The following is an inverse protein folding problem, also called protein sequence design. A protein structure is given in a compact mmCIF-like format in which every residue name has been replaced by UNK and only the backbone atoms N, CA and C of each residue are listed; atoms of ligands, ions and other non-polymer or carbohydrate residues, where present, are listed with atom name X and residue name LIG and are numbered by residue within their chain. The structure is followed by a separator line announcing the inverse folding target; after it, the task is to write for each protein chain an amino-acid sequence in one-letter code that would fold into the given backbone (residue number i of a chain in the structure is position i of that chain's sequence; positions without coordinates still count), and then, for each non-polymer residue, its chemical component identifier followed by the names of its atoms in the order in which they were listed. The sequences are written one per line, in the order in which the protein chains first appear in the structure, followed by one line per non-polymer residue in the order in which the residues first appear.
data_IF_235552484444
#
_entry.id   IF_235552484444
#
_cell.length_a   1.000
_cell.length_b   1.000
_cell.length_c   1.000
_cell.angle_alpha   90.00
_cell.angle_beta   90.00
_cell.angle_gamma   90.00
#
_symmetry.space_group_name_H-M   'P 1'
#
loop_
_entity.id
_entity.type
_entity.pdbx_description
1 polymer ?
#
# COMPACT_ATOMS: atom_id res chain seq x y z
N UNK A 1 -15.68 6.62 -2.00
CA UNK A 1 -15.50 7.66 -1.60
C UNK A 1 -13.95 7.35 -0.52
N UNK A 2 -12.95 7.86 -0.36
CA UNK A 2 -12.02 8.16 0.48
C UNK A 2 -10.74 7.94 -0.30
N UNK A 3 -9.41 8.18 -0.12
CA UNK A 3 -8.30 8.03 -0.75
C UNK A 3 -7.08 7.43 0.38
N UNK A 4 -6.18 6.79 -0.50
CA UNK A 4 -4.89 6.30 -0.25
C UNK A 4 -3.74 6.88 -0.35
N UNK A 5 -3.30 7.36 0.70
CA UNK A 5 -1.70 7.97 0.64
C UNK A 5 -0.95 7.28 0.76
N UNK A 6 -0.19 6.66 0.03
CA UNK A 6 1.61 5.47 -0.28
C UNK A 6 2.29 6.54 0.12
N UNK A 7 3.33 5.97 1.22
CA UNK A 7 4.77 6.47 1.16
C UNK A 7 5.59 5.74 0.85
N UNK A 8 6.33 5.70 -0.03
CA UNK A 8 7.22 5.01 -0.81
C UNK A 8 8.80 5.38 -0.28
N UNK A 9 8.61 6.50 0.64
CA UNK A 9 10.34 6.82 1.01
C UNK A 9 10.84 7.75 -0.03
N UNK A 10 12.34 7.63 -0.34
CA UNK A 10 12.91 7.91 -1.14
C UNK A 10 12.15 7.72 -2.53
N UNK A 11 11.16 7.08 -2.79
CA UNK A 11 10.65 7.11 -4.05
C UNK A 11 9.51 7.85 -4.42
N UNK A 12 9.11 8.88 -3.18
CA UNK A 12 8.23 9.74 -3.34
C UNK A 12 6.43 9.01 -2.88
N UNK A 13 5.90 9.64 -2.81
CA UNK A 13 4.52 9.80 -2.15
C UNK A 13 3.55 10.05 -3.17
N UNK A 14 2.72 9.11 -3.62
CA UNK A 14 1.50 8.70 -3.82
C UNK A 14 0.09 8.85 -3.64
N UNK A 15 -0.80 9.07 -3.99
CA UNK A 15 -2.24 9.39 -3.48
C UNK A 15 -3.63 8.59 -4.24
N UNK A 16 -3.80 7.66 -4.10
CA UNK A 16 -4.92 6.82 -4.89
C UNK A 16 -6.27 7.42 -4.49
N UNK A 17 -7.00 7.60 -5.09
CA UNK A 17 -8.66 7.57 -5.04
C UNK A 17 -9.42 6.24 -5.65
N UNK A 18 -10.79 6.37 -5.08
CA UNK A 18 -11.74 5.63 -5.92
C UNK A 18 -11.66 4.90 -7.25
N UNK A 19 -11.76 3.74 -7.46
CA UNK A 19 -11.25 3.01 -8.96
C UNK A 19 -9.92 2.95 -9.34
N UNK A 20 -9.15 3.76 -8.83
CA UNK A 20 -7.49 3.33 -8.76
C UNK A 20 -7.08 2.39 -8.51
N UNK A 21 -6.28 1.66 -9.70
CA UNK A 21 -5.55 0.60 -9.09
C UNK A 21 -3.99 0.76 -8.30
N UNK A 22 -3.09 -0.44 -7.50
CA UNK A 22 -1.90 -0.27 -7.37
C UNK A 22 -2.05 -2.06 -7.16
N UNK A 23 -0.39 -1.75 -7.48
CA UNK A 23 0.45 -2.74 -7.16
C UNK A 23 1.44 -2.43 -5.94
N UNK A 24 1.55 -3.45 -5.08
CA UNK A 24 2.40 -3.72 -4.11
C UNK A 24 4.11 -3.41 -4.64
N UNK A 25 4.45 -2.49 -4.07
CA UNK A 25 5.51 -2.35 -3.99
C UNK A 25 7.03 -3.46 -4.04
N UNK A 26 7.35 -4.14 -4.73
CA UNK A 26 7.61 -5.54 -4.06
C UNK A 26 9.72 -5.18 -3.84
N UNK A 27 9.63 -5.96 -2.25
CA UNK A 27 10.94 -5.52 -2.11
C UNK A 27 11.67 -4.58 -1.80
N UNK A 28 10.07 -3.35 -1.71
CA UNK A 28 10.89 -1.97 -1.42
C UNK A 28 9.31 -1.74 0.02
N UNK A 29 10.41 -1.20 1.05
CA UNK A 29 9.11 -0.79 2.29
C UNK A 29 8.35 0.35 2.02
N UNK A 30 7.10 0.07 2.32
CA UNK A 30 5.66 1.44 2.04
C UNK A 30 5.23 1.45 3.21
N UNK A 31 4.28 2.46 2.98
CA UNK A 31 3.61 2.78 4.21
C UNK A 31 2.17 3.13 3.71
N UNK A 32 1.08 2.46 3.48
CA UNK A 32 -0.36 3.24 3.17
C UNK A 32 -1.47 3.91 4.43
N UNK A 33 -2.03 5.28 3.87
CA UNK A 33 -2.31 5.97 5.56
C UNK A 33 -3.67 6.57 4.70
N UNK A 34 -4.47 6.18 5.53
CA UNK A 34 -5.82 7.06 5.30
C UNK A 34 -5.22 8.57 6.12
N UNK A 35 -5.42 9.25 4.96
CA UNK A 35 -4.92 10.93 5.39
C UNK A 35 -6.44 11.56 5.29
N UNK A 36 -7.09 10.93 4.88
CA UNK A 36 -8.82 11.75 3.99
C UNK A 36 -9.42 11.67 5.92
N UNK A 37 -10.89 12.27 5.78
CA UNK A 37 -11.84 12.29 7.02
C UNK A 37 -12.69 10.80 6.80
N UNK A 38 -12.83 10.25 5.39
CA UNK A 38 -13.47 9.50 5.46
C UNK A 38 -12.57 7.67 5.32
N UNK A 39 -13.38 6.84 5.67
CA UNK A 39 -12.90 5.74 6.12
C UNK A 39 -12.67 4.95 4.09
N UNK A 40 -11.22 4.96 4.47
CA UNK A 40 -10.92 4.01 2.99
C UNK A 40 -11.30 2.56 2.95
N UNK A 41 -11.60 1.69 1.47
CA UNK A 41 -11.61 0.30 1.77
C UNK A 41 -10.92 -0.43 0.44
N UNK A 42 -10.29 -0.78 0.90
CA UNK A 42 -8.69 -1.63 -0.21
C UNK A 42 -9.91 -3.07 -0.35
N UNK A 43 -9.99 -3.63 -1.58
CA UNK A 43 -9.53 -5.28 -1.44
C UNK A 43 -7.85 -5.39 -2.03
N UNK A 44 -7.51 -5.88 -1.30
CA UNK A 44 -5.82 -6.48 -1.63
C UNK A 44 -6.02 -7.91 -1.95
N UNK A 45 -5.44 -8.27 -3.12
CA UNK A 45 -5.50 -9.32 -3.65
C UNK A 45 -3.92 -10.08 -3.87
N UNK A 46 -3.36 -10.92 -3.31
CA UNK A 46 -2.00 -11.60 -3.37
C UNK A 46 -1.85 -12.95 -4.20
N UNK A 47 -1.07 -12.46 -5.28
CA UNK A 47 -0.34 -14.15 -5.90
C UNK A 47 0.57 -14.42 -4.99
N UNK A 48 -0.24 -15.66 -3.97
CA UNK A 48 0.65 -16.15 -2.79
C UNK A 48 1.37 -17.63 -3.50
N UNK A 49 1.95 -18.42 -2.57
CA UNK A 49 2.30 -19.77 -2.48
C UNK A 49 2.44 -20.47 -1.64
N UNK A 50 2.07 -21.59 -1.51
CA UNK A 50 1.95 -22.04 0.21
C UNK A 50 3.55 -22.01 0.54
N UNK A 51 2.89 -22.41 1.69
CA UNK A 51 3.94 -21.83 2.78
C UNK A 51 4.79 -20.47 2.44
N UNK A 52 4.65 -19.48 1.82
CA UNK A 52 4.91 -18.44 1.63
C UNK A 52 4.62 -17.41 2.01
N UNK A 53 4.95 -16.39 2.68
CA UNK A 53 3.81 -15.09 3.20
C UNK A 53 4.17 -14.11 2.31
N UNK A 54 2.74 -13.60 2.12
CA UNK A 54 2.68 -12.73 0.78
C UNK A 54 3.38 -11.31 0.87
N UNK A 55 3.34 -11.10 2.54
CA UNK A 55 4.02 -10.01 2.61
C UNK A 55 5.09 -10.07 4.23
N UNK A 56 5.90 -9.25 4.40
CA UNK A 56 6.95 -9.17 5.73
C UNK A 56 6.87 -7.97 6.34
N UNK A 57 6.82 -8.60 7.75
CA UNK A 57 7.44 -6.94 8.46
C UNK A 57 8.43 -6.09 7.91
N UNK A 58 8.59 -4.60 7.70
CA UNK A 58 9.50 -3.93 7.19
C UNK A 58 9.47 -2.60 8.49
N UNK A 59 10.84 -2.67 8.15
CA UNK A 59 11.34 -0.74 8.89
C UNK A 59 10.28 -0.08 7.99
N UNK A 60 9.80 1.15 8.45
CA UNK A 60 9.18 1.72 7.35
C UNK A 60 10.11 2.88 6.49
N UNK A 61 9.62 3.40 5.59
CA UNK A 61 10.10 3.62 4.42
C UNK A 61 11.25 4.66 4.77
N UNK A 62 12.26 4.90 4.09
CA UNK A 62 13.41 6.14 4.56
C UNK A 62 13.22 6.99 3.55
#
# INVERSE_FOLDING_TARGET
EGELTVDYGSKGVKTYKVGDSLLEAMNWPHNGMNKGAVPVKLLAVYMGAEGIANATPAKGPE
#
